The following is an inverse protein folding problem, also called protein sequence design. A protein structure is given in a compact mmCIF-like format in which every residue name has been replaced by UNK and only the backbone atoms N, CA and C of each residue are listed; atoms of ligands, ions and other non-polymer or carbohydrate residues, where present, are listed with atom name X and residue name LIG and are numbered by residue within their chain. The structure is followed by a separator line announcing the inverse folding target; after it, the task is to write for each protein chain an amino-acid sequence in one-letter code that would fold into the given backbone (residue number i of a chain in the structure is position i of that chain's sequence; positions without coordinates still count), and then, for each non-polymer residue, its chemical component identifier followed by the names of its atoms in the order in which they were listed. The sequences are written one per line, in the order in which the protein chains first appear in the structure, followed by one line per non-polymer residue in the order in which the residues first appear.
data_IF_879393336483
#
_entry.id   IF_879393336483
#
_cell.length_a   1.000
_cell.length_b   1.000
_cell.length_c   1.000
_cell.angle_alpha   90.00
_cell.angle_beta   90.00
_cell.angle_gamma   90.00
#
_symmetry.space_group_name_H-M   'P 1'
#
loop_
_entity.id
_entity.type
_entity.pdbx_description
1 polymer ?
#
# COMPACT_ATOMS: atom_id res chain seq x y z
N UNK A 1 6.10 7.67 14.40
CA UNK A 1 5.87 7.41 12.60
C UNK A 1 5.66 6.02 13.06
N UNK A 2 4.88 5.24 12.42
CA UNK A 2 3.84 3.54 13.08
C UNK A 2 3.65 3.22 12.01
N UNK A 3 4.01 1.96 11.33
CA UNK A 3 4.20 1.19 10.42
C UNK A 3 3.44 -0.31 10.68
N UNK A 4 2.04 -0.34 10.31
CA UNK A 4 1.36 -1.83 11.53
C UNK A 4 1.11 -2.53 9.40
N UNK A 5 1.74 -3.68 9.04
CA UNK A 5 1.56 -3.93 7.95
C UNK A 5 1.22 -5.98 8.31
N UNK A 6 0.55 -6.38 7.35
CA UNK A 6 -0.21 -7.86 7.41
C UNK A 6 1.05 -8.73 7.67
N UNK A 7 1.05 -10.05 7.87
CA UNK A 7 1.85 -11.16 7.97
C UNK A 7 1.75 -11.63 6.80
N UNK A 8 3.48 -12.48 6.52
CA UNK A 8 3.37 -13.13 5.59
C UNK A 8 2.44 -14.38 5.25
N UNK A 9 1.79 -14.51 4.58
CA UNK A 9 0.36 -15.78 5.00
C UNK A 9 -0.89 -15.33 5.48
N UNK A 10 -0.89 -14.15 5.66
CA UNK A 10 -2.37 -13.75 5.81
C UNK A 10 -3.39 -13.99 4.82
N UNK A 11 -4.19 -13.72 4.31
CA UNK A 11 -5.38 -13.37 3.84
C UNK A 11 -5.59 -11.80 4.04
N UNK A 12 -5.87 -11.26 2.73
CA UNK A 12 -6.24 -9.94 2.22
C UNK A 12 -7.74 -10.12 1.51
N UNK A 13 -8.62 -8.78 1.83
CA UNK A 13 -9.46 -8.74 0.73
C UNK A 13 -9.45 -7.52 0.69
N UNK A 14 -10.03 -7.23 -1.13
CA UNK A 14 -10.06 -5.88 -1.19
C UNK A 14 -11.72 -5.20 -1.14
N UNK A 15 -10.95 -3.88 -0.91
CA UNK A 15 -11.81 -3.37 -0.08
C UNK A 15 -11.69 -3.14 1.28
N UNK A 16 -10.97 -3.77 1.93
CA UNK A 16 -11.12 -4.03 3.50
C UNK A 16 -9.67 -3.83 4.28
N UNK A 17 -9.59 -3.17 5.33
CA UNK A 17 -8.43 -2.69 6.39
C UNK A 17 -7.62 -4.27 6.12
N UNK A 18 -6.23 -3.89 5.83
CA UNK A 18 -5.25 -4.91 6.41
C UNK A 18 -3.84 -4.66 7.38
N UNK A 19 -3.84 -2.93 7.63
CA UNK A 19 -2.91 -2.61 8.52
C UNK A 19 -2.95 -1.40 8.52
N UNK A 20 -2.12 -0.56 9.36
CA UNK A 20 -1.97 0.79 9.64
C UNK A 20 -1.19 2.01 9.16
N UNK A 21 -0.84 2.74 9.30
CA UNK A 21 -0.25 4.06 8.74
C UNK A 21 -0.22 5.22 9.96
N UNK A 22 0.82 5.34 10.67
CA UNK A 22 0.35 6.03 11.87
C UNK A 22 1.59 7.56 11.40
N UNK A 23 1.62 8.65 11.31
CA UNK A 23 2.23 9.96 10.96
C UNK A 23 1.84 10.56 12.12
N UNK A 24 2.80 11.62 12.60
CA UNK A 24 2.74 12.66 13.93
C UNK A 24 0.98 13.71 13.83
N UNK A 25 0.85 13.34 12.80
CA UNK A 25 -0.61 14.45 12.52
C UNK A 25 -1.82 13.72 12.31
N UNK A 26 -1.59 12.16 11.60
CA UNK A 26 -2.79 11.19 11.18
C UNK A 26 -2.60 10.05 11.40
N UNK A 27 -3.68 8.94 11.71
CA UNK A 27 -3.19 7.90 11.38
C UNK A 27 -4.15 7.36 10.27
N UNK A 28 -3.96 6.15 9.25
CA UNK A 28 -4.72 5.99 8.32
C UNK A 28 -4.68 4.74 8.04
N UNK A 29 -6.18 3.71 8.11
CA UNK A 29 -6.29 2.49 7.21
C UNK A 29 -5.38 1.96 6.31
N UNK A 30 -4.38 0.66 6.42
CA UNK A 30 -4.33 0.65 4.58
C UNK A 30 -5.23 -0.06 4.07
N UNK A 31 -5.79 -0.37 2.96
CA UNK A 31 -6.92 -0.92 2.81
C UNK A 31 -6.71 -2.14 1.70
N UNK A 32 -6.43 -3.08 1.60
CA UNK A 32 -5.99 -3.80 0.26
C UNK A 32 -6.79 -3.70 -0.74
N UNK A 33 -6.02 -3.06 -2.32
CA UNK A 33 -6.37 -3.22 -3.41
C UNK A 33 -7.21 -4.31 -4.05
N UNK A 34 -7.04 -5.53 -3.65
CA UNK A 34 -6.96 -6.47 -3.87
C UNK A 34 -7.16 -7.88 -2.79
N UNK A 35 -7.83 -9.02 -3.44
CA UNK A 35 -8.07 -9.84 -2.43
C UNK A 35 -6.86 -11.00 -3.21
N UNK A 36 -6.64 -12.11 -1.80
CA UNK A 36 -5.36 -12.74 -2.22
C UNK A 36 -4.37 -13.17 -0.76
N UNK A 37 -3.27 -13.67 -0.72
CA UNK A 37 -2.74 -13.79 0.42
C UNK A 37 -1.61 -13.29 0.42
N UNK A 38 -0.75 -12.67 1.45
CA UNK A 38 0.56 -12.00 1.45
C UNK A 38 1.79 -12.85 1.41
N UNK A 39 2.68 -12.27 0.67
CA UNK A 39 3.46 -13.52 0.00
C UNK A 39 5.12 -13.19 0.66
N UNK A 40 4.99 -11.57 0.84
CA UNK A 40 6.24 -10.64 0.94
C UNK A 40 5.94 -9.21 1.58
N UNK A 41 6.87 -9.29 2.73
CA UNK A 41 6.64 -7.76 4.00
C UNK A 41 8.03 -7.21 3.76
N UNK A 42 8.00 -5.52 3.62
CA UNK A 42 9.40 -5.12 3.90
C UNK A 42 9.07 -4.33 4.89
N UNK A 43 9.94 -5.22 6.19
CA UNK A 43 10.45 -5.20 6.69
C UNK A 43 11.73 -3.46 7.31
N UNK A 44 11.80 -3.46 6.26
CA UNK A 44 12.69 -1.80 6.06
C UNK A 44 12.05 -0.87 6.18
N UNK A 45 10.88 -0.79 6.21
CA UNK A 45 9.71 -0.11 6.58
C UNK A 45 9.12 0.25 7.05
N UNK A 46 9.22 -1.02 8.50
CA UNK A 46 9.05 -1.13 10.02
C UNK A 46 9.57 -0.06 10.43
N UNK A 47 10.95 -0.46 10.53
CA UNK A 47 12.40 0.08 11.09
C UNK A 47 12.53 1.38 10.68
N UNK A 48 12.89 1.56 8.77
CA UNK A 48 12.49 3.23 8.71
C UNK A 48 11.44 3.48 7.77
N UNK A 49 10.08 4.55 8.32
CA UNK A 49 9.20 4.66 7.90
C UNK A 49 9.20 5.87 7.21
N UNK A 50 9.94 6.47 7.22
CA UNK A 50 10.35 7.72 6.54
C UNK A 50 11.11 7.72 4.88
N UNK A 51 11.01 6.02 4.56
CA UNK A 51 11.08 5.43 3.26
C UNK A 51 10.15 6.25 2.07
N UNK A 52 8.75 5.03 3.22
CA UNK A 52 7.45 5.50 2.48
C UNK A 52 7.38 6.81 1.63
N UNK A 53 7.84 7.74 2.47
CA UNK A 53 7.44 9.39 2.17
C UNK A 53 8.72 9.96 0.88
N UNK A 54 9.97 9.49 1.11
CA UNK A 54 11.06 9.45 0.11
C UNK A 54 10.89 8.88 -1.09
N UNK A 55 10.09 7.61 -1.58
CA UNK A 55 10.45 6.86 -2.72
C UNK A 55 9.11 5.73 -2.23
N UNK A 56 8.45 5.90 -2.24
CA UNK A 56 6.78 5.66 -2.38
C UNK A 56 6.87 4.25 -3.37
N UNK A 57 7.19 4.16 -4.87
CA UNK A 57 6.92 3.02 -5.33
C UNK A 57 8.08 2.42 -5.98
N UNK A 58 9.23 2.92 -5.24
CA UNK A 58 10.41 1.87 -4.67
C UNK A 58 11.02 1.51 -3.50
N UNK A 59 11.33 1.92 -2.91
CA UNK A 59 12.20 1.15 -1.41
C UNK A 59 11.42 1.02 -0.68
N UNK A 60 9.77 2.38 -0.70
CA UNK A 60 8.72 1.86 0.09
C UNK A 60 7.67 1.55 0.16
N UNK A 61 8.01 0.02 -0.88
CA UNK A 61 6.99 -0.35 -1.08
C UNK A 61 6.37 -1.40 0.04
N UNK A 62 4.92 -1.89 0.71
CA UNK A 62 4.70 -2.15 1.53
C UNK A 62 4.74 -3.77 2.16
N UNK A 63 4.09 -4.52 1.15
CA UNK A 63 3.89 -5.83 0.92
C UNK A 63 3.60 -6.38 -0.70
N UNK A 64 3.57 -7.67 -0.60
CA UNK A 64 3.10 -8.67 -2.01
C UNK A 64 2.21 -9.34 -1.45
N UNK A 65 1.19 -9.25 -2.46
CA UNK A 65 0.20 -10.23 -2.71
C UNK A 65 0.45 -11.20 -3.75
N UNK A 66 0.15 -12.25 -3.07
CA UNK A 66 -0.42 -13.50 -4.46
C UNK A 66 -1.39 -13.42 -4.87
N UNK A 67 -1.92 -12.60 -5.41
CA UNK A 67 -3.93 -12.08 -6.01
C UNK A 67 -3.83 -13.15 -6.96
N UNK A 68 -5.37 -13.25 -6.05
CA UNK A 68 -6.36 -14.25 -6.36
C UNK A 68 -7.96 -13.67 -7.06
N UNK A 69 -7.90 -12.12 -6.61
CA UNK A 69 -8.94 -11.60 -7.28
C UNK A 69 -8.33 -10.06 -7.19
N UNK A 70 -8.58 -9.14 -8.47
CA UNK A 70 -8.67 -7.17 -8.54
C UNK A 70 -9.86 -6.87 -7.64
N UNK A 71 -9.39 -5.74 -7.26
CA UNK A 71 -10.64 -4.83 -6.99
C UNK A 71 -10.58 -4.26 -7.44
N UNK A 72 -11.83 -3.04 -7.34
CA UNK A 72 -11.65 -1.92 -8.82
C UNK A 72 -10.32 -0.91 -8.59
N UNK A 73 -9.67 -1.08 -10.13
CA UNK A 73 -8.32 -0.55 -9.95
C UNK A 73 -8.79 0.71 -11.05
N UNK A 74 -7.81 1.77 -10.91
CA UNK A 74 -7.79 2.66 -11.87
C UNK A 74 -6.53 2.86 -12.48
N UNK A 75 -6.79 2.95 -13.96
CA UNK A 75 -5.18 3.34 -14.89
C UNK A 75 -5.08 4.64 -14.13
N UNK A 76 -3.51 4.76 -14.98
CA UNK A 76 -2.76 6.05 -14.15
C UNK A 76 -3.87 7.37 -14.19
N UNK A 77 -4.08 7.63 -15.58
CA UNK A 77 -4.88 8.22 -16.30
C UNK A 77 -6.34 9.12 -15.38
N UNK A 78 -6.73 7.40 -15.02
CA UNK A 78 -8.57 7.92 -14.49
C UNK A 78 -8.05 8.45 -13.12
N UNK A 79 -6.86 7.71 -12.39
CA UNK A 79 -6.43 8.05 -11.05
C UNK A 79 -6.00 9.75 -11.39
N UNK A 80 -4.88 10.13 -12.09
CA UNK A 80 -4.44 11.20 -11.87
C UNK A 80 -6.18 12.37 -12.13
N UNK A 81 -7.23 12.16 -13.21
CA UNK A 81 -8.02 12.76 -13.66
C UNK A 81 -9.11 12.87 -12.57
N UNK A 82 -9.33 11.94 -11.54
CA UNK A 82 -9.82 12.08 -10.54
C UNK A 82 -9.54 12.72 -9.36
N UNK A 83 -8.13 13.20 -9.00
CA UNK A 83 -7.39 13.00 -7.92
C UNK A 83 -6.43 14.75 -8.45
N UNK A 84 -7.05 15.38 -9.79
CA UNK A 84 -6.30 16.60 -10.31
C UNK A 84 -4.78 16.45 -10.10
N UNK A 85 -4.33 15.37 -10.58
CA UNK A 85 -2.51 15.10 -10.52
C UNK A 85 -2.11 14.73 -11.35
N UNK A 86 -0.84 15.36 -11.82
CA UNK A 86 -0.19 14.70 -13.29
C UNK A 86 0.70 13.32 -13.16
N UNK A 87 0.58 12.49 -14.19
CA UNK A 87 1.11 11.22 -14.52
C UNK A 87 2.63 11.42 -14.91
N UNK A 88 3.36 11.26 -13.82
CA UNK A 88 5.05 11.27 -14.06
C UNK A 88 5.53 9.68 -14.35
N UNK A 89 7.02 9.63 -15.03
CA UNK A 89 7.61 8.67 -14.88
C UNK A 89 6.90 6.91 -16.39
N UNK A 90 6.34 7.66 -17.29
CA UNK A 90 5.99 6.25 -18.36
C UNK A 90 7.28 6.51 -19.09
#
# INVERSE_FOLDING_TARGET
VFVDLPEVGAEVEAGEPCGELESTKSVSDLVSPVTGTVVAVNEAVVDEPGTINKDPYGEGWLFTVEVAQEGELLSAEEYASRFDAEVTGA
#
